data_IF_373998813544
#
_entry.id   IF_373998813544
#
_cell.length_a   1.000
_cell.length_b   1.000
_cell.length_c   1.000
_cell.angle_alpha   90.00
_cell.angle_beta   90.00
_cell.angle_gamma   90.00
#
_symmetry.space_group_name_H-M   'P 1'
#
loop_
_entity.id
_entity.type
_entity.pdbx_description
1 polymer ?
#
# COMPACT_ATOMS: atom_id res chain seq x y z
N UNK A 1 -2.18 -6.43 -28.98
CA UNK A 1 -1.00 -6.87 -29.43
C UNK A 1 -0.63 -7.83 -29.18
N UNK A 2 -0.04 -8.23 -27.72
CA UNK A 2 -0.50 -10.08 -27.25
C UNK A 2 -1.66 -11.24 -27.64
N UNK A 3 -2.43 -10.83 -27.55
CA UNK A 3 -3.95 -11.42 -27.34
C UNK A 3 -4.33 -11.90 -29.02
N UNK A 4 -3.64 -10.54 -29.76
CA UNK A 4 -3.99 -11.32 -31.49
C UNK A 4 -2.71 -11.83 -32.27
N UNK A 5 -1.87 -12.42 -31.33
CA UNK A 5 -0.63 -12.97 -31.62
C UNK A 5 -0.28 -14.28 -31.95
N UNK A 6 -0.01 -15.18 -33.45
CA UNK A 6 0.16 -16.18 -32.83
C UNK A 6 0.97 -16.98 -31.80
N UNK A 7 0.63 -18.34 -32.48
CA UNK A 7 1.21 -18.93 -30.99
C UNK A 7 2.32 -18.98 -31.11
N UNK A 8 3.47 -18.82 -31.98
CA UNK A 8 4.84 -18.65 -32.13
C UNK A 8 5.10 -17.36 -31.70
N UNK A 9 4.66 -16.55 -31.84
CA UNK A 9 4.86 -15.14 -31.58
C UNK A 9 4.70 -15.15 -30.08
N UNK A 10 3.83 -15.28 -29.51
CA UNK A 10 3.61 -15.56 -28.20
C UNK A 10 4.62 -15.88 -27.72
N UNK A 11 4.89 -17.11 -27.72
CA UNK A 11 5.74 -17.90 -27.39
C UNK A 11 7.22 -17.15 -26.96
N UNK A 12 7.53 -16.29 -27.96
CA UNK A 12 8.92 -15.79 -28.63
C UNK A 12 8.83 -14.10 -27.06
N UNK A 13 7.49 -13.86 -27.59
CA UNK A 13 7.00 -12.39 -26.33
C UNK A 13 7.55 -12.81 -24.91
N UNK A 14 6.81 -13.86 -24.64
CA UNK A 14 6.86 -14.51 -23.60
C UNK A 14 8.45 -14.91 -23.37
N UNK A 15 9.69 -15.30 -23.87
CA UNK A 15 10.76 -15.77 -23.31
C UNK A 15 11.53 -14.19 -23.25
N UNK A 16 11.51 -13.51 -23.87
CA UNK A 16 11.82 -11.82 -23.86
C UNK A 16 11.48 -11.26 -22.62
N UNK A 17 10.02 -11.23 -22.21
CA UNK A 17 9.73 -10.71 -21.16
C UNK A 17 10.14 -11.17 -20.01
N UNK A 18 10.13 -12.97 -20.24
CA UNK A 18 10.60 -13.79 -18.94
C UNK A 18 12.57 -13.31 -18.66
N UNK A 19 13.50 -13.02 -19.43
CA UNK A 19 14.69 -12.49 -19.90
C UNK A 19 14.66 -11.00 -19.09
N UNK A 20 14.25 -10.35 -19.69
CA UNK A 20 14.52 -9.12 -18.79
C UNK A 20 13.51 -8.39 -17.63
N UNK A 21 12.40 -9.54 -17.17
CA UNK A 21 11.90 -8.99 -15.90
C UNK A 21 12.35 -10.20 -15.01
N UNK A 22 12.83 -11.14 -15.44
CA UNK A 22 12.76 -12.51 -14.16
C UNK A 22 11.83 -13.00 -13.92
N UNK A 23 10.82 -12.58 -14.17
CA UNK A 23 9.56 -13.36 -14.27
C UNK A 23 9.12 -14.92 -14.60
N UNK A 24 8.41 -15.61 -13.84
CA UNK A 24 8.43 -17.09 -14.15
C UNK A 24 7.11 -16.66 -15.79
N UNK A 25 7.56 -17.68 -16.31
CA UNK A 25 6.74 -17.87 -17.91
C UNK A 25 5.19 -18.05 -17.50
N UNK A 26 4.62 -18.54 -16.58
CA UNK A 26 3.20 -18.18 -15.76
C UNK A 26 2.89 -16.32 -15.31
N UNK A 27 3.62 -16.23 -14.47
CA UNK A 27 3.25 -14.83 -14.14
C UNK A 27 3.20 -13.57 -15.97
N UNK A 28 4.21 -13.93 -16.18
CA UNK A 28 4.49 -13.13 -17.41
C UNK A 28 3.19 -13.03 -18.75
N UNK A 29 2.50 -14.60 -18.45
CA UNK A 29 1.55 -15.20 -19.59
C UNK A 29 0.44 -13.90 -18.65
N UNK A 30 0.11 -14.52 -17.21
CA UNK A 30 -1.00 -13.57 -16.78
C UNK A 30 -0.61 -12.60 -17.17
N UNK A 31 0.15 -11.48 -17.05
CA UNK A 31 0.47 -10.32 -17.01
C UNK A 31 -0.09 -9.19 -18.31
N UNK A 32 0.77 -10.01 -19.18
CA UNK A 32 0.14 -9.68 -20.88
C UNK A 32 -1.08 -10.17 -21.09
N UNK A 33 -1.65 -10.72 -20.37
CA UNK A 33 -2.94 -11.17 -20.66
C UNK A 33 -4.16 -10.36 -20.40
N UNK A 34 -3.90 -9.73 -19.05
CA UNK A 34 -4.51 -8.44 -18.09
C UNK A 34 -4.55 -6.99 -18.68
N UNK A 35 -2.76 -6.86 -19.01
CA UNK A 35 -2.67 -5.69 -20.02
C UNK A 35 -3.35 -5.82 -21.34
N UNK A 36 -3.42 -6.73 -21.79
CA UNK A 36 -4.11 -6.50 -23.29
C UNK A 36 -5.69 -6.72 -22.99
N UNK A 37 -6.19 -6.80 -21.86
CA UNK A 37 -7.80 -6.81 -22.08
C UNK A 37 -8.15 -5.58 -20.46
N UNK A 38 -7.37 -4.46 -20.50
CA UNK A 38 -7.54 -3.38 -20.27
C UNK A 38 -7.76 -2.22 -21.01
N UNK A 39 -9.21 -1.68 -20.86
CA UNK A 39 -9.36 -1.01 -21.69
C UNK A 39 -9.02 0.89 -22.04
N UNK A 40 -8.10 0.92 -23.48
CA UNK A 40 -7.39 2.68 -23.08
C UNK A 40 -8.46 3.39 -22.60
N UNK A 41 -7.49 4.00 -21.74
CA UNK A 41 -8.00 5.40 -20.61
C UNK A 41 -8.70 5.04 -19.25
N UNK A 42 -8.66 3.84 -18.73
CA UNK A 42 -8.86 3.21 -17.31
C UNK A 42 -7.86 3.90 -16.63
N UNK A 43 -7.33 5.16 -16.63
CA UNK A 43 -6.24 5.29 -15.44
C UNK A 43 -6.90 6.32 -14.78
N UNK A 44 -7.97 6.19 -13.71
CA UNK A 44 -8.68 6.61 -12.19
C UNK A 44 -8.71 5.25 -11.95
N UNK A 45 -7.50 4.89 -10.60
CA UNK A 45 -8.61 4.18 -9.60
C UNK A 45 -9.64 5.49 -9.52
N UNK A 46 -11.18 4.55 -9.46
CA UNK A 46 -11.79 5.69 -9.30
C UNK A 46 -11.47 6.59 -7.68
N UNK A 47 -11.57 7.81 -8.11
CA UNK A 47 -10.95 8.46 -6.67
C UNK A 47 -12.12 7.95 -5.52
N UNK A 48 -10.93 7.12 -5.08
CA UNK A 48 -11.57 6.58 -3.66
C UNK A 48 -12.17 7.32 -2.92
N UNK A 49 -13.50 7.68 -2.71
CA UNK A 49 -14.20 8.85 -1.90
C UNK A 49 -13.83 8.76 -0.54
N UNK A 50 -12.84 9.51 -0.31
CA UNK A 50 -12.17 9.60 1.49
C UNK A 50 -13.11 9.20 1.94
N UNK A 51 -13.60 8.80 3.09
CA UNK A 51 -14.50 8.01 4.27
C UNK A 51 -14.40 9.41 4.92
N UNK A 52 -15.70 9.75 5.52
CA UNK A 52 -15.59 10.70 6.24
C UNK A 52 -14.80 10.65 7.66
N UNK A 53 -14.05 11.29 8.23
CA UNK A 53 -13.09 10.76 9.20
C UNK A 53 -14.12 10.76 10.93
N UNK A 54 -13.76 10.05 11.42
CA UNK A 54 -14.60 9.05 12.54
C UNK A 54 -13.88 10.18 13.72
N UNK A 55 -12.59 9.94 13.94
CA UNK A 55 -12.06 11.24 14.75
C UNK A 55 -11.23 12.63 14.68
N UNK A 56 -11.33 12.91 15.61
CA UNK A 56 -10.77 14.31 15.51
C UNK A 56 -9.90 14.64 15.00
N UNK A 57 -9.17 15.90 15.17
CA UNK A 57 -7.66 16.46 14.16
C UNK A 57 -6.85 15.64 15.48
N UNK A 58 -7.26 16.45 16.61
CA UNK A 58 -6.34 16.02 18.20
C UNK A 58 -5.88 14.57 18.06
N UNK A 59 -6.93 13.49 18.11
CA UNK A 59 -7.16 12.07 18.08
C UNK A 59 -6.22 11.72 16.51
N UNK A 60 -6.24 12.29 15.74
CA UNK A 60 -5.26 12.13 15.05
C UNK A 60 -3.60 11.89 15.17
N UNK A 61 -3.50 13.49 15.85
CA UNK A 61 -2.06 13.71 16.14
C UNK A 61 -1.78 12.54 17.29
N UNK A 62 -2.45 11.88 18.41
CA UNK A 62 -2.09 11.27 19.17
C UNK A 62 -1.50 10.06 18.50
N UNK A 63 -2.56 9.65 16.98
CA UNK A 63 -2.27 8.90 16.88
C UNK A 63 -1.21 8.38 15.89
N UNK A 64 -0.83 9.54 15.63
CA UNK A 64 0.38 9.42 14.61
C UNK A 64 1.82 9.70 15.52
N UNK A 65 1.95 9.88 16.51
CA UNK A 65 2.79 10.17 17.54
C UNK A 65 2.67 8.50 18.15
N UNK A 66 2.13 7.75 18.72
CA UNK A 66 1.58 5.82 19.00
C UNK A 66 2.30 5.34 17.86
N UNK A 67 1.88 5.59 16.44
CA UNK A 67 2.55 4.80 15.39
C UNK A 67 3.72 4.85 15.28
N UNK A 68 4.26 5.83 15.22
CA UNK A 68 6.11 6.13 14.83
C UNK A 68 6.54 6.12 15.96
N UNK A 69 6.00 5.67 17.28
CA UNK A 69 6.72 5.15 18.86
C UNK A 69 6.95 3.44 18.59
N UNK A 70 5.75 3.07 17.66
CA UNK A 70 5.10 1.54 17.39
C UNK A 70 6.29 1.06 16.62
N UNK A 71 7.29 2.09 16.01
CA UNK A 71 7.62 1.42 14.46
C UNK A 71 7.11 1.48 13.70
N UNK A 72 6.05 2.04 13.60
CA UNK A 72 5.79 2.24 11.81
C UNK A 72 4.54 0.59 11.97
N UNK A 73 3.92 0.00 12.97
CA UNK A 73 3.50 -1.17 12.71
C UNK A 73 2.09 -0.85 12.05
N UNK A 74 1.58 -1.98 11.18
CA UNK A 74 0.50 -2.18 10.45
C UNK A 74 -0.43 -2.34 11.31
N UNK A 75 -1.78 -2.06 10.79
CA UNK A 75 -3.29 -1.19 11.84
C UNK A 75 -3.43 -2.69 12.48
N UNK A 76 -3.26 -3.74 12.12
CA UNK A 76 -3.93 -5.03 12.58
C UNK A 76 -2.78 -5.21 13.83
N UNK A 77 -1.70 -5.08 13.87
CA UNK A 77 -0.70 -5.01 15.25
C UNK A 77 -0.52 -3.58 16.11
N UNK A 78 -0.71 -2.66 15.45
CA UNK A 78 -0.91 -1.23 16.07
C UNK A 78 -2.32 -1.09 17.24
N UNK A 79 -3.42 -1.72 16.26
CA UNK A 79 -4.30 -2.07 17.78
C UNK A 79 -4.42 -2.69 18.53
N UNK A 80 -3.39 -3.70 18.84
CA UNK A 80 -3.66 -4.62 19.87
C UNK A 80 -2.38 -4.22 21.08
N UNK A 81 -1.21 -3.13 20.29
CA UNK A 81 -0.42 -3.03 20.76
C UNK A 81 -0.78 -1.47 21.63
N UNK A 82 -1.84 -0.91 21.06
CA UNK A 82 -2.57 0.64 21.31
C UNK A 82 -2.81 0.52 23.16
N UNK A 83 -3.03 -0.04 23.73
CA UNK A 83 -3.26 0.37 25.18
C UNK A 83 -2.19 0.10 25.74
N UNK A 84 -1.03 -0.59 25.46
CA UNK A 84 0.23 -0.50 26.28
C UNK A 84 0.93 0.56 25.81
N UNK A 85 0.96 1.03 24.48
CA UNK A 85 1.68 2.11 23.83
C UNK A 85 1.20 3.21 24.30
N UNK A 86 -0.64 3.69 24.59
CA UNK A 86 -0.40 4.63 25.30
C UNK A 86 -0.04 4.92 26.69
N UNK A 87 -0.05 3.93 27.77
CA UNK A 87 0.17 3.71 28.89
C UNK A 87 1.50 4.30 29.39
N UNK A 88 2.16 4.02 28.78
CA UNK A 88 3.54 3.62 28.48
C UNK A 88 3.90 5.21 27.63
N UNK A 89 3.43 5.84 27.01
CA UNK A 89 3.53 7.32 26.31
C UNK A 89 3.31 7.97 27.38
N UNK A 90 2.01 8.23 27.99
CA UNK A 90 1.32 8.95 29.34
C UNK A 90 2.44 8.89 29.98
N UNK A 91 2.71 8.04 30.71
CA UNK A 91 3.55 7.92 31.50
C UNK A 91 4.93 8.30 31.40
N UNK A 92 5.43 8.89 30.26
CA UNK A 92 6.32 9.07 30.07
C UNK A 92 6.59 10.88 29.56
N UNK A 93 5.44 11.34 29.92
CA UNK A 93 4.47 12.88 29.54
C UNK A 93 4.94 13.20 27.94
N UNK A 94 4.95 11.83 27.21
CA UNK A 94 4.83 12.33 25.69
C UNK A 94 4.07 12.39 24.43
N UNK A 95 2.85 12.43 25.72
CA UNK A 95 1.41 12.63 25.09
C UNK A 95 0.82 14.29 25.36
N UNK A 96 1.47 14.75 26.64
CA UNK A 96 1.17 15.75 27.14
C UNK A 96 1.25 17.27 26.23
N UNK A 97 0.65 17.95 25.37
CA UNK A 97 0.76 18.51 24.08
C UNK A 97 1.11 20.08 25.10
N UNK A 98 2.78 19.59 24.96
CA UNK A 98 3.49 21.32 25.46
C UNK A 98 4.68 21.74 23.59
N UNK A 99 4.33 22.41 22.87
CA UNK A 99 4.82 22.16 21.52
C UNK A 99 5.98 22.59 22.10
N UNK A 100 6.98 21.39 22.28
CA UNK A 100 8.37 21.54 21.95
C UNK A 100 8.99 21.88 20.60
N UNK A 101 9.30 23.25 19.91
CA UNK A 101 9.23 23.30 18.68
C UNK A 101 10.34 24.74 19.15
N UNK A 102 11.73 24.74 19.85
CA UNK A 102 11.91 25.66 19.59
C UNK A 102 13.15 25.74 18.73
#
# INVERSE_FOLDING_TARGET
MYTRASKKDKGRILDEVCAVTGWSRDNARRRLVAAAKRPPGRRKSAERRARARRYSYDALKVLQRVWAASGGQCGKYLKESMPLLLDLLEASGELDDEPRYT
#
